data_IF_674687617906
#
_entry.id   IF_674687617906
#
_cell.length_a   1.000
_cell.length_b   1.000
_cell.length_c   1.000
_cell.angle_alpha   90.00
_cell.angle_beta   90.00
_cell.angle_gamma   90.00
#
_symmetry.space_group_name_H-M   'P 1'
#
loop_
_entity.id
_entity.type
_entity.pdbx_description
1 polymer ?
#
# COMPACT_ATOMS: atom_id res chain seq x y z
N UNK A 1 58.24 -21.78 39.49
CA UNK A 1 59.50 -20.85 39.33
C UNK A 1 58.98 -19.76 39.87
N UNK A 2 58.39 -19.12 41.15
CA UNK A 2 58.04 -18.06 41.32
C UNK A 2 59.15 -16.23 40.75
N UNK A 3 58.65 -15.82 40.21
CA UNK A 3 59.24 -14.79 39.84
C UNK A 3 59.00 -13.14 39.93
N UNK A 4 59.47 -12.34 40.99
CA UNK A 4 58.83 -11.51 42.24
C UNK A 4 59.10 -9.76 40.88
N UNK A 5 59.67 -10.32 39.81
CA UNK A 5 59.35 -9.21 39.18
C UNK A 5 58.26 -9.44 38.07
N UNK A 6 57.62 -10.73 38.27
CA UNK A 6 56.30 -10.70 36.87
C UNK A 6 55.53 -11.97 37.29
N UNK A 7 54.81 -11.60 37.54
CA UNK A 7 53.19 -12.27 37.96
C UNK A 7 52.52 -13.18 37.06
N UNK A 8 53.07 -14.26 36.76
CA UNK A 8 52.19 -14.68 35.74
C UNK A 8 50.84 -15.26 35.64
N UNK A 9 50.79 -15.64 36.90
CA UNK A 9 48.78 -15.59 37.52
C UNK A 9 48.23 -14.39 37.23
N UNK A 10 48.88 -13.71 37.99
CA UNK A 10 47.71 -11.91 37.59
C UNK A 10 47.86 -11.68 36.28
N UNK A 11 49.18 -12.12 35.38
CA UNK A 11 48.81 -11.66 33.64
C UNK A 11 47.68 -12.37 33.10
N UNK A 12 47.83 -13.71 33.36
CA UNK A 12 46.71 -14.74 33.08
C UNK A 12 45.17 -14.15 33.83
N UNK A 13 45.13 -13.89 35.12
CA UNK A 13 43.58 -13.29 35.84
C UNK A 13 43.36 -12.63 34.76
N UNK A 14 44.10 -11.32 34.70
CA UNK A 14 44.06 -10.01 33.37
C UNK A 14 43.66 -10.46 32.53
N UNK A 15 44.05 -11.31 31.55
CA UNK A 15 43.67 -11.82 30.52
C UNK A 15 42.28 -11.87 30.12
N UNK A 16 41.82 -13.58 31.30
CA UNK A 16 40.67 -13.62 31.61
C UNK A 16 39.68 -12.70 31.94
N UNK A 17 39.85 -11.72 32.60
CA UNK A 17 39.18 -10.77 33.05
C UNK A 17 39.04 -9.45 32.19
N UNK A 18 39.95 -9.63 31.10
CA UNK A 18 39.93 -8.52 29.85
C UNK A 18 38.87 -9.26 28.76
N UNK A 19 38.99 -10.43 28.67
CA UNK A 19 37.91 -11.52 27.93
C UNK A 19 36.27 -11.57 28.44
N UNK A 20 36.26 -11.58 29.95
CA UNK A 20 34.96 -11.45 30.44
C UNK A 20 34.83 -10.06 30.28
N UNK A 21 35.14 -8.61 30.07
CA UNK A 21 34.92 -7.63 30.29
C UNK A 21 34.13 -7.38 28.82
N UNK A 22 34.66 -7.74 27.48
CA UNK A 22 34.48 -7.67 26.23
C UNK A 22 33.37 -8.80 25.74
N UNK A 23 33.32 -10.17 26.23
CA UNK A 23 31.99 -10.58 25.93
C UNK A 23 30.96 -9.72 26.75
N UNK A 24 31.03 -8.96 28.30
CA UNK A 24 30.25 -8.65 28.82
C UNK A 24 29.34 -7.33 28.02
N UNK A 25 29.99 -6.80 27.25
CA UNK A 25 30.37 -5.49 26.40
C UNK A 25 29.02 -6.39 25.07
N UNK A 26 29.65 -7.28 24.52
CA UNK A 26 28.74 -7.86 23.72
C UNK A 26 27.72 -8.20 23.97
N UNK A 27 26.99 -8.80 24.97
CA UNK A 27 25.99 -8.74 25.52
C UNK A 27 25.45 -7.88 26.00
N UNK A 28 25.88 -6.72 26.98
CA UNK A 28 25.21 -5.59 26.63
C UNK A 28 25.03 -5.07 25.51
N UNK A 29 25.24 -4.93 24.37
CA UNK A 29 24.90 -4.29 22.90
C UNK A 29 23.75 -5.23 22.62
N UNK A 30 23.88 -6.69 22.64
CA UNK A 30 23.31 -7.55 22.52
C UNK A 30 21.77 -7.10 23.08
N UNK A 31 21.65 -7.09 24.40
CA UNK A 31 20.83 -6.64 25.22
C UNK A 31 20.30 -5.03 25.02
N UNK A 32 20.68 -4.58 24.41
CA UNK A 32 20.77 -2.85 24.39
C UNK A 32 20.05 -2.72 22.69
N UNK A 33 20.37 -3.36 21.70
CA UNK A 33 19.86 -3.56 20.57
C UNK A 33 18.64 -4.26 20.23
N UNK A 34 18.35 -5.30 21.12
CA UNK A 34 17.05 -6.29 20.82
C UNK A 34 18.22 -7.18 19.56
N UNK A 35 19.18 -7.11 18.92
CA UNK A 35 19.83 -7.95 17.94
C UNK A 35 21.29 -8.95 18.89
N UNK A 36 21.17 -10.19 17.93
CA UNK A 36 22.47 -10.75 17.97
C UNK A 36 23.47 -10.40 16.76
N UNK A 37 22.98 -9.93 15.34
CA UNK A 37 24.09 -9.32 14.98
C UNK A 37 23.68 -7.92 14.09
N UNK A 38 23.88 -7.01 15.23
CA UNK A 38 23.98 -5.26 15.02
C UNK A 38 24.65 -5.28 13.63
N UNK A 39 26.19 -5.55 13.71
CA UNK A 39 26.99 -5.09 12.63
C UNK A 39 27.71 -6.10 11.79
N UNK A 40 28.21 -5.63 10.44
CA UNK A 40 28.36 -6.51 9.68
C UNK A 40 29.80 -6.93 10.06
N UNK A 41 30.42 -6.72 11.01
CA UNK A 41 31.57 -7.55 11.91
C UNK A 41 30.90 -8.68 12.92
N UNK A 42 30.09 -8.68 12.97
CA UNK A 42 29.35 -9.76 14.04
C UNK A 42 29.05 -10.81 13.74
N UNK A 43 28.18 -10.69 11.67
CA UNK A 43 28.49 -11.91 10.82
C UNK A 43 27.92 -11.15 9.65
N UNK A 44 28.97 -11.35 8.63
CA UNK A 44 28.72 -10.59 7.49
C UNK A 44 27.27 -11.28 6.52
N UNK A 45 27.74 -12.60 6.54
CA UNK A 45 26.03 -13.19 5.69
C UNK A 45 25.20 -13.03 6.08
N UNK A 46 24.90 -12.78 7.46
CA UNK A 46 23.36 -12.78 8.36
C UNK A 46 22.92 -11.56 7.95
N UNK A 47 23.85 -10.51 8.25
CA UNK A 47 23.87 -8.65 7.92
C UNK A 47 23.22 -8.64 6.79
N UNK A 48 24.28 -8.81 5.66
CA UNK A 48 23.66 -8.87 4.93
C UNK A 48 21.86 -9.27 3.94
N UNK A 49 22.28 -10.25 4.41
CA UNK A 49 20.72 -10.87 4.04
C UNK A 49 19.62 -10.28 4.78
N UNK A 50 20.00 -10.33 6.10
CA UNK A 50 18.90 -9.46 6.86
C UNK A 50 18.35 -7.64 6.88
N UNK A 51 19.52 -7.27 6.00
CA UNK A 51 19.32 -5.99 5.79
C UNK A 51 19.21 -5.61 4.34
N UNK A 52 19.36 -6.94 3.46
CA UNK A 52 18.49 -6.61 2.11
C UNK A 52 16.65 -6.97 2.36
N UNK A 53 16.45 -7.85 3.06
CA UNK A 53 14.91 -8.44 3.04
C UNK A 53 14.45 -7.09 4.16
N UNK A 54 15.19 -6.32 5.05
CA UNK A 54 14.60 -5.39 5.72
C UNK A 54 14.31 -3.93 4.91
N UNK A 55 15.60 -3.95 3.74
CA UNK A 55 14.81 -2.92 2.87
C UNK A 55 13.68 -3.57 1.94
N UNK A 56 13.33 -4.77 1.49
CA UNK A 56 12.76 -5.36 0.93
C UNK A 56 11.15 -5.18 1.29
N UNK A 57 11.44 -5.16 2.58
CA UNK A 57 9.89 -5.01 3.84
C UNK A 57 9.53 -3.34 4.12
N UNK A 58 10.43 -2.33 3.78
CA UNK A 58 10.26 -0.91 3.86
C UNK A 58 9.66 -1.03 2.07
N UNK A 59 10.43 -1.52 1.28
CA UNK A 59 9.68 -1.64 0.21
C UNK A 59 7.94 -1.95 -0.24
N UNK A 60 7.77 -2.87 0.55
CA UNK A 60 6.45 -3.51 0.61
C UNK A 60 5.55 -2.46 1.33
N UNK A 61 6.00 -1.85 2.43
CA UNK A 61 5.49 -0.92 3.11
C UNK A 61 4.78 0.21 2.77
N UNK A 62 6.06 0.65 1.27
CA UNK A 62 5.72 1.50 0.62
C UNK A 62 4.54 1.26 -0.70
N UNK A 63 4.51 -0.08 -0.84
CA UNK A 63 3.90 -0.51 -1.64
C UNK A 63 1.90 -0.63 -1.13
N UNK A 64 2.05 -0.83 0.18
CA UNK A 64 0.82 -0.79 0.98
C UNK A 64 0.47 0.39 1.02
N UNK A 65 1.18 1.76 1.14
CA UNK A 65 0.55 2.83 1.35
C UNK A 65 0.21 3.80 -0.70
N UNK A 66 1.13 2.88 -1.18
CA UNK A 66 0.58 3.01 -2.80
C UNK A 66 -0.99 2.81 -3.70
N UNK A 67 -1.16 1.12 -2.49
CA UNK A 67 -2.49 0.27 -2.55
C UNK A 67 -3.25 1.39 -1.99
N UNK A 68 -3.47 1.72 -1.00
CA UNK A 68 -4.09 2.24 -0.01
C UNK A 68 -5.00 3.42 -0.53
N UNK A 69 -3.89 4.24 -1.44
CA UNK A 69 -3.56 5.82 -2.26
C UNK A 69 -4.71 5.19 -4.11
N UNK A 70 -4.19 3.81 -4.17
CA UNK A 70 -5.01 3.25 -5.35
C UNK A 70 -6.36 3.05 -4.77
N UNK A 71 -6.60 2.18 -4.06
CA UNK A 71 -8.10 2.23 -3.41
C UNK A 71 -8.89 3.14 -2.89
N UNK A 72 -8.41 4.62 -2.44
CA UNK A 72 -8.95 6.00 -2.56
C UNK A 72 -9.17 6.27 -3.60
N UNK A 73 -8.61 6.00 -4.71
CA UNK A 73 -8.68 6.45 -6.06
C UNK A 73 -9.96 5.45 -6.95
N UNK A 74 -10.19 3.85 -6.96
CA UNK A 74 -11.28 3.06 -6.98
C UNK A 74 -12.29 3.30 -6.32
N UNK A 75 -12.70 3.69 -5.53
CA UNK A 75 -13.89 3.95 -4.31
C UNK A 75 -14.73 5.68 -5.15
N UNK A 76 -13.63 6.59 -4.89
CA UNK A 76 -14.21 7.97 -5.24
C UNK A 76 -14.59 7.78 -6.61
N UNK A 77 -14.08 6.89 -7.48
CA UNK A 77 -14.94 6.42 -9.13
C UNK A 77 -15.65 5.58 -8.91
N UNK A 78 -15.90 4.84 -7.94
CA UNK A 78 -17.05 3.98 -7.62
C UNK A 78 -18.30 5.08 -7.25
N UNK A 79 -17.68 5.67 -5.93
CA UNK A 79 -19.03 6.65 -5.96
C UNK A 79 -19.49 7.39 -6.23
N UNK A 80 -18.67 8.22 -7.38
CA UNK A 80 -19.40 8.78 -8.34
C UNK A 80 -19.84 8.21 -9.39
N UNK A 81 -19.79 7.13 -9.72
CA UNK A 81 -20.55 6.11 -10.98
C UNK A 81 -21.75 5.81 -10.13
N UNK A 82 -22.01 5.48 -8.47
CA UNK A 82 -23.29 5.32 -7.96
C UNK A 82 -23.84 6.15 -8.26
N UNK A 83 -23.70 7.70 -7.56
CA UNK A 83 -24.44 8.91 -7.78
C UNK A 83 -25.14 9.01 -9.42
N UNK A 84 -24.02 8.65 -10.50
CA UNK A 84 -24.15 8.94 -11.82
C UNK A 84 -25.93 8.23 -12.13
N UNK A 85 -25.32 6.87 -11.63
CA UNK A 85 -26.21 5.58 -11.81
C UNK A 85 -27.29 6.33 -11.61
N UNK A 86 -28.12 6.85 -10.36
CA UNK A 86 -29.01 7.03 -9.74
C UNK A 86 -29.62 8.00 -9.91
N UNK A 87 -29.00 9.33 -10.71
CA UNK A 87 -29.42 10.04 -11.61
C UNK A 87 -30.19 10.18 -13.02
N UNK A 88 -29.24 8.78 -13.37
CA UNK A 88 -29.89 8.33 -15.00
C UNK A 88 -31.19 7.65 -14.48
N UNK A 89 -31.27 7.11 -13.27
CA UNK A 89 -32.09 6.44 -12.91
C UNK A 89 -33.81 7.32 -13.00
N UNK A 90 -33.29 8.17 -12.48
CA UNK A 90 -34.25 9.70 -12.43
C UNK A 90 -34.56 10.22 -13.53
N UNK A 91 -33.56 10.55 -14.45
CA UNK A 91 -34.25 10.17 -15.99
C UNK A 91 -34.78 9.66 -16.74
N UNK A 92 -34.53 8.41 -16.34
CA UNK A 92 -35.51 7.20 -16.92
C UNK A 92 -36.58 7.08 -16.43
N UNK A 93 -36.95 7.97 -14.86
CA UNK A 93 -38.46 8.00 -14.38
C UNK A 93 -38.89 9.33 -15.19
N UNK A 94 -38.29 10.06 -15.53
CA UNK A 94 -39.01 11.22 -16.03
C UNK A 94 -39.55 11.38 -17.78
N UNK A 95 -38.47 10.13 -17.98
CA UNK A 95 -38.93 9.95 -19.54
C UNK A 95 -39.94 8.66 -19.99
N UNK A 96 -40.12 7.82 -18.72
CA UNK A 96 -41.57 7.42 -18.26
C UNK A 96 -42.46 8.22 -17.99
N UNK A 97 -42.54 9.53 -17.46
CA UNK A 97 -43.86 10.31 -17.18
C UNK A 97 -44.02 11.23 -18.67
N UNK A 98 -43.17 11.01 -19.52
CA UNK A 98 -42.96 12.07 -20.83
C UNK A 98 -43.59 10.87 -21.58
N UNK A 99 -44.13 9.51 -21.53
CA UNK A 99 -44.81 8.77 -21.93
C UNK A 99 -46.24 9.07 -22.04
N UNK A 100 -47.04 9.34 -20.90
CA UNK A 100 -48.54 9.40 -20.55
C UNK A 100 -48.58 10.91 -21.81
N UNK A 101 -50.21 10.77 -22.14
CA UNK A 101 -50.48 11.61 -22.89
C UNK A 101 -51.41 12.54 -22.56
N UNK A 102 -50.60 13.90 -22.90
CA UNK A 102 -51.33 15.15 -22.17
C UNK A 102 -50.56 15.59 -21.10
N UNK A 103 -48.98 15.63 -21.19
CA UNK A 103 -48.08 16.26 -20.27
C UNK A 103 -47.54 17.02 -21.48
N UNK A 104 -46.96 18.44 -20.46
CA UNK A 104 -46.50 19.17 -21.45
C UNK A 104 -44.85 18.89 -21.29
N UNK A 105 -44.12 18.23 -22.38
CA UNK A 105 -42.64 17.56 -22.57
C UNK A 105 -41.63 18.84 -22.35
N UNK A 106 -42.03 20.08 -22.64
CA UNK A 106 -41.30 21.20 -22.44
C UNK A 106 -40.61 21.02 -21.08
N UNK A 107 -41.04 21.41 -20.31
CA UNK A 107 -41.02 21.68 -18.66
C UNK A 107 -40.67 19.82 -18.20
N UNK A 108 -40.64 19.22 -19.26
CA UNK A 108 -40.15 17.91 -17.97
C UNK A 108 -38.47 17.94 -18.95
N UNK A 109 -38.63 18.37 -20.16
CA UNK A 109 -36.89 18.44 -20.72
C UNK A 109 -36.20 19.51 -20.05
N UNK A 110 -36.87 20.36 -19.16
CA UNK A 110 -36.16 21.27 -18.14
C UNK A 110 -35.89 20.82 -17.29
N UNK A 111 -36.42 19.89 -16.39
CA UNK A 111 -36.24 19.10 -15.04
C UNK A 111 -35.04 17.58 -15.54
N UNK A 112 -34.83 17.10 -16.94
CA UNK A 112 -34.03 16.72 -17.57
C UNK A 112 -32.98 17.40 -17.92
N UNK A 113 -32.87 18.68 -18.40
CA UNK A 113 -31.91 19.10 -18.70
C UNK A 113 -30.93 19.40 -17.28
N UNK A 114 -31.57 19.97 -16.29
CA UNK A 114 -31.00 20.11 -14.75
C UNK A 114 -30.35 18.60 -14.21
N UNK A 115 -30.81 17.26 -14.54
CA UNK A 115 -30.10 15.93 -14.42
C UNK A 115 -28.86 15.72 -15.23
N UNK A 116 -29.43 16.27 -16.76
CA UNK A 116 -27.99 16.29 -17.38
C UNK A 116 -26.60 16.83 -17.29
N UNK A 117 -26.98 18.58 -16.37
CA UNK A 117 -25.93 19.38 -15.80
C UNK A 117 -25.54 18.28 -14.43
N UNK A 118 -26.38 17.64 -13.74
CA UNK A 118 -26.11 17.39 -12.32
C UNK A 118 -24.99 15.80 -12.83
N UNK A 119 -25.35 15.19 -13.55
CA UNK A 119 -24.33 14.12 -14.20
C UNK A 119 -23.00 14.52 -14.97
N UNK A 120 -23.13 15.94 -15.42
CA UNK A 120 -21.22 16.71 -16.12
C UNK A 120 -20.83 16.78 -14.11
N UNK A 121 -21.61 17.02 -13.29
CA UNK A 121 -20.92 17.75 -12.43
C UNK A 121 -20.60 16.94 -11.07
N UNK A 122 -21.28 15.64 -11.01
CA UNK A 122 -20.58 14.62 -10.89
C UNK A 122 -19.38 13.71 -11.31
N UNK A 123 -19.64 13.90 -12.63
CA UNK A 123 -18.77 13.28 -13.51
C UNK A 123 -17.39 14.01 -13.27
N UNK A 124 -17.25 15.53 -13.15
CA UNK A 124 -16.33 16.29 -13.01
C UNK A 124 -15.90 16.09 -11.29
N UNK A 125 -16.69 15.95 -10.61
CA UNK A 125 -16.30 16.11 -9.27
C UNK A 125 -15.72 14.20 -8.29
N UNK A 126 -15.75 13.46 -9.43
CA UNK A 126 -15.00 12.28 -9.45
C UNK A 126 -13.54 12.56 -9.48
N UNK A 127 -13.23 13.33 -9.20
CA UNK A 127 -11.42 13.59 -9.29
C UNK A 127 -10.98 13.49 -7.82
N UNK A 128 -9.87 12.58 -7.58
CA UNK A 128 -9.15 12.35 -6.59
C UNK A 128 -7.75 12.61 -7.35
N UNK A 129 -7.30 13.33 -6.21
CA UNK A 129 -5.70 14.13 -6.35
C UNK A 129 -5.29 14.54 -8.01
N UNK A 130 -6.40 15.15 -8.71
CA UNK A 130 -6.03 15.76 -9.78
C UNK A 130 -6.42 14.43 -11.29
N UNK A 131 -6.67 13.27 -11.00
CA UNK A 131 -6.89 12.19 -11.84
C UNK A 131 -8.32 11.63 -11.83
N UNK A 132 -9.19 12.21 -12.98
CA UNK A 132 -10.71 11.26 -12.53
C UNK A 132 -10.81 9.82 -13.31
N UNK A 133 -11.39 9.36 -13.34
CA UNK A 133 -11.23 7.86 -13.78
C UNK A 133 -12.72 7.65 -14.30
N UNK A 134 -13.64 8.76 -13.96
CA UNK A 134 -15.25 8.49 -15.00
C UNK A 134 -15.22 9.56 -16.34
N UNK A 135 -13.92 10.41 -16.14
CA UNK A 135 -14.09 11.56 -17.23
C UNK A 135 -12.37 11.68 -17.57
N UNK A 136 -11.60 11.51 -18.42
CA UNK A 136 -10.40 10.98 -18.91
C UNK A 136 -10.25 11.02 -20.53
N UNK A 137 -9.18 10.57 -21.16
CA UNK A 137 -8.63 10.58 -22.53
C UNK A 137 -9.22 9.08 -22.42
N UNK A 138 -9.43 8.89 -24.25
CA UNK A 138 -9.84 7.47 -24.91
C UNK A 138 -8.17 6.89 -24.61
N UNK A 139 -8.22 5.93 -23.75
CA UNK A 139 -7.26 4.93 -23.96
C UNK A 139 -6.32 5.31 -22.48
N UNK A 140 -6.19 6.53 -22.09
CA UNK A 140 -5.61 6.95 -21.27
C UNK A 140 -5.76 5.78 -19.89
N UNK A 141 -3.88 4.87 -19.49
CA UNK A 141 -4.07 3.80 -18.99
C UNK A 141 -4.13 4.76 -17.25
N UNK A 142 -4.66 4.60 -16.50
CA UNK A 142 -4.94 4.58 -15.18
C UNK A 142 -4.30 3.46 -14.62
N UNK A 143 -3.17 3.43 -13.52
CA UNK A 143 -2.31 1.77 -13.03
C UNK A 143 -2.34 2.37 -11.28
N UNK A 144 -2.67 1.06 -10.68
CA UNK A 144 -2.65 1.28 -9.65
C UNK A 144 -1.24 0.37 -9.46
N UNK A 145 -0.18 0.91 -8.65
CA UNK A 145 0.96 -0.13 -8.09
C UNK A 145 -0.12 -1.04 -7.09
N UNK A 146 0.45 -2.38 -7.14
CA UNK A 146 0.36 -3.69 -6.94
C UNK A 146 1.43 -4.33 -6.38
N UNK A 147 2.39 -3.94 -6.37
CA UNK A 147 3.25 -5.05 -5.63
C UNK A 147 4.87 -5.13 -6.10
N UNK A 148 5.53 -4.98 -5.20
CA UNK A 148 7.07 -5.15 -5.14
C UNK A 148 7.73 -6.31 -5.44
N UNK A 149 8.25 -6.56 -7.07
CA UNK A 149 9.14 -7.97 -6.70
C UNK A 149 10.55 -7.73 -7.16
N UNK A 150 11.35 -8.35 -6.25
CA UNK A 150 12.57 -8.53 -6.28
C UNK A 150 13.13 -10.00 -7.67
N UNK A 151 13.36 -9.76 -8.69
CA UNK A 151 14.01 -10.93 -9.46
C UNK A 151 15.21 -11.62 -9.14
N UNK A 152 15.69 -12.99 -9.16
CA UNK A 152 16.56 -13.50 -8.93
C UNK A 152 17.99 -12.89 -9.83
N UNK A 153 17.72 -11.88 -10.41
CA UNK A 153 18.67 -10.80 -11.12
C UNK A 153 19.17 -9.77 -10.41
N UNK A 154 18.64 -10.18 -9.21
CA UNK A 154 19.02 -8.69 -8.34
C UNK A 154 18.01 -7.19 -9.20
N UNK A 155 17.40 -7.33 -9.90
CA UNK A 155 16.27 -5.56 -10.08
C UNK A 155 15.69 -6.28 -9.36
N UNK A 156 15.05 -4.92 -9.03
CA UNK A 156 13.31 -4.40 -8.45
C UNK A 156 12.90 -3.87 -9.67
N UNK A 157 11.36 -4.06 -9.25
CA UNK A 157 10.65 -3.77 -9.88
C UNK A 157 9.01 -3.33 -9.06
N UNK A 158 8.24 -2.35 -9.92
CA UNK A 158 6.80 -2.29 -8.96
C UNK A 158 6.01 -2.70 -9.91
N UNK A 159 5.33 -3.49 -9.74
CA UNK A 159 4.04 -3.97 -10.61
C UNK A 159 3.07 -2.75 -10.49
N UNK A 160 2.35 -2.85 -11.19
CA UNK A 160 1.33 -2.27 -11.28
C UNK A 160 0.11 -2.51 -12.33
N UNK A 161 -1.32 -2.57 -11.99
CA UNK A 161 -1.93 -3.22 -12.77
C UNK A 161 -2.85 -1.95 -13.53
N UNK A 162 -2.67 -1.83 -14.32
CA UNK A 162 -3.55 -1.32 -15.27
C UNK A 162 -4.45 -1.19 -15.87
N UNK A 163 -5.42 -0.35 -15.86
CA UNK A 163 -6.96 -0.91 -16.36
C UNK A 163 -6.91 0.41 -17.43
N UNK A 164 -7.11 0.06 -18.54
CA UNK A 164 -7.24 1.23 -19.64
C UNK A 164 -8.74 1.41 -19.63
N UNK A 165 -8.81 2.85 -19.70
CA UNK A 165 -10.28 3.32 -19.41
C UNK A 165 -10.72 3.14 -21.07
N UNK A 166 -11.49 3.32 -21.30
CA UNK A 166 -12.43 3.25 -23.23
C UNK A 166 -13.80 3.29 -22.28
N UNK A 167 -14.43 3.25 -24.03
CA UNK A 167 -16.07 4.04 -23.84
C UNK A 167 -16.73 3.57 -23.01
N UNK A 168 -16.34 1.95 -22.90
CA UNK A 168 -17.15 1.51 -22.01
C UNK A 168 -17.21 1.12 -21.02
N UNK A 169 -16.19 1.66 -20.03
CA UNK A 169 -15.67 2.02 -18.45
C UNK A 169 -16.10 3.67 -18.41
N UNK A 170 -15.84 4.40 -18.64
CA UNK A 170 -15.98 5.63 -18.57
C UNK A 170 -17.59 6.57 -18.69
N UNK A 171 -17.76 7.34 -17.79
CA UNK A 171 -19.40 7.76 -18.06
C UNK A 171 -19.34 9.06 -19.06
N UNK A 172 -17.92 9.82 -19.11
CA UNK A 172 -17.69 11.14 -20.35
C UNK A 172 -16.22 10.72 -20.76
N UNK A 173 -16.36 11.04 -21.78
CA UNK A 173 -14.62 10.95 -22.62
C UNK A 173 -14.03 12.61 -21.77
N UNK A 174 -13.04 13.09 -21.72
CA UNK A 174 -12.13 14.00 -21.83
C UNK A 174 -11.63 14.24 -23.27
N UNK A 175 -11.40 15.48 -23.59
CA UNK A 175 -11.00 15.97 -24.70
C UNK A 175 -9.05 16.32 -24.31
N UNK A 176 -8.85 15.62 -25.06
CA UNK A 176 -6.99 15.48 -24.84
C UNK A 176 -6.02 16.68 -24.82
N UNK A 177 -6.91 18.27 -25.43
CA UNK A 177 -5.96 19.07 -25.29
C UNK A 177 -6.65 20.26 -24.50
N UNK A 178 -7.77 20.57 -23.70
CA UNK A 178 -8.35 20.95 -23.01
C UNK A 178 -8.67 20.40 -21.57
N UNK A 179 -8.85 19.44 -21.42
CA UNK A 179 -9.23 18.39 -20.30
C UNK A 179 -10.37 18.41 -19.82
N UNK A 180 -11.08 19.11 -20.53
CA UNK A 180 -12.58 19.68 -20.54
C UNK A 180 -13.26 18.14 -21.03
N UNK A 181 -14.44 17.91 -20.33
CA UNK A 181 -15.43 16.78 -20.56
C UNK A 181 -15.99 17.06 -22.01
N UNK A 182 -15.32 16.04 -22.57
CA UNK A 182 -17.00 16.24 -24.06
C UNK A 182 -17.69 15.23 -24.08
N UNK A 183 -18.60 15.85 -23.73
CA UNK A 183 -19.93 15.77 -23.85
C UNK A 183 -20.97 14.79 -24.77
N UNK A 184 -19.70 14.10 -25.89
CA UNK A 184 -20.33 13.41 -27.16
C UNK A 184 -19.70 12.32 -27.48
N UNK A 185 -18.66 11.77 -26.02
CA UNK A 185 -18.35 10.08 -26.16
C UNK A 185 -18.30 9.74 -24.69
N UNK A 186 -18.50 8.37 -25.06
CA UNK A 186 -18.34 8.05 -23.15
C UNK A 186 -19.78 7.32 -23.12
N UNK A 187 -19.67 6.49 -22.12
CA UNK A 187 -21.66 5.77 -22.20
C UNK A 187 -22.62 6.81 -21.88
N UNK A 188 -22.46 7.68 -21.49
CA UNK A 188 -23.57 8.72 -21.51
C UNK A 188 -23.36 9.77 -22.95
N UNK A 189 -22.36 10.15 -23.55
CA UNK A 189 -22.04 10.89 -24.22
C UNK A 189 -22.38 10.00 -25.86
N UNK A 190 -21.75 9.00 -26.22
CA UNK A 190 -21.92 8.23 -27.44
C UNK A 190 -23.61 8.06 -27.68
N UNK A 191 -23.50 8.04 -28.78
CA UNK A 191 -25.02 8.40 -29.51
C UNK A 191 -25.83 6.69 -29.51
N UNK A 192 -26.53 6.70 -29.00
CA UNK A 192 -27.46 5.44 -29.05
C UNK A 192 -27.92 4.70 -30.25
N UNK A 193 -28.20 3.99 -30.52
CA UNK A 193 -28.09 3.05 -31.80
C UNK A 193 -29.56 3.12 -31.74
N UNK A 194 -30.46 3.15 -31.02
CA UNK A 194 -32.18 3.43 -31.42
C UNK A 194 -32.49 4.67 -31.68
N UNK A 195 -31.66 5.69 -30.77
CA UNK A 195 -32.41 7.19 -30.97
C UNK A 195 -31.38 7.92 -31.57
N UNK A 196 -30.04 7.15 -31.75
CA UNK A 196 -29.04 7.75 -32.66
C UNK A 196 -28.92 9.60 -32.04
N UNK A 197 -29.38 9.15 -30.46
CA UNK A 197 -29.15 10.67 -29.41
C UNK A 197 -28.31 9.94 -28.23
N UNK A 198 -27.67 11.01 -27.51
CA UNK A 198 -26.82 10.54 -26.75
C UNK A 198 -27.89 10.77 -25.64
N UNK A 199 -27.84 9.58 -24.47
CA UNK A 199 -28.49 10.23 -22.65
C UNK A 199 -28.08 11.56 -22.48
N UNK A 200 -26.89 12.31 -23.06
CA UNK A 200 -26.57 13.47 -22.16
C UNK A 200 -27.31 14.61 -23.29
N UNK A 201 -27.09 14.57 -24.31
CA UNK A 201 -27.67 15.59 -25.28
C UNK A 201 -29.05 15.47 -25.84
N UNK A 202 -29.86 14.59 -25.73
CA UNK A 202 -31.30 14.56 -25.85
C UNK A 202 -32.05 15.51 -25.59
N UNK A 203 -33.17 15.65 -26.93
CA UNK A 203 -34.08 16.85 -26.54
C UNK A 203 -35.31 16.19 -26.62
N UNK A 204 -36.21 16.27 -25.35
CA UNK A 204 -37.47 16.29 -26.29
C UNK A 204 -38.51 16.99 -26.49
N UNK A 205 -39.20 17.46 -27.02
CA UNK A 205 -40.07 18.54 -27.15
C UNK A 205 -41.78 18.03 -27.93
N UNK A 206 -42.62 18.96 -27.70
CA UNK A 206 -44.30 18.34 -28.09
C UNK A 206 -44.45 17.49 -28.69
N UNK A 207 -43.61 17.82 -29.94
CA UNK A 207 -43.74 16.86 -31.23
C UNK A 207 -42.81 15.59 -30.99
N UNK A 208 -42.41 14.95 -30.14
CA UNK A 208 -41.34 14.08 -30.24
C UNK A 208 -42.36 12.81 -29.36
N UNK A 209 -42.51 11.75 -30.84
CA UNK A 209 -43.30 10.84 -31.15
C UNK A 209 -43.25 9.90 -29.91
N UNK A 210 -44.67 9.02 -29.48
CA UNK A 210 -44.35 7.53 -28.37
C UNK A 210 -43.38 6.47 -28.94
N UNK A 211 -42.73 6.24 -30.09
CA UNK A 211 -42.00 5.14 -30.25
C UNK A 211 -40.34 6.22 -30.24
N UNK A 212 -40.39 7.30 -30.74
CA UNK A 212 -38.60 7.78 -30.08
C UNK A 212 -38.66 8.10 -28.64
N UNK A 213 -39.82 8.44 -27.57
CA UNK A 213 -39.71 8.05 -26.46
C UNK A 213 -38.74 6.77 -25.98
N UNK A 214 -39.63 5.50 -26.36
CA UNK A 214 -39.41 4.03 -26.15
C UNK A 214 -37.92 4.17 -26.52
N UNK A 215 -37.28 4.70 -27.66
CA UNK A 215 -36.10 4.14 -28.27
C UNK A 215 -35.23 5.04 -27.19
N UNK A 216 -35.18 6.38 -26.59
CA UNK A 216 -34.72 6.68 -26.02
C UNK A 216 -34.46 6.31 -24.36
N UNK A 217 -35.67 5.53 -23.97
CA UNK A 217 -35.71 4.40 -22.94
C UNK A 217 -34.74 3.06 -23.08
N UNK A 218 -35.01 2.67 -24.65
CA UNK A 218 -33.90 1.58 -24.92
C UNK A 218 -32.70 1.91 -24.34
N UNK A 219 -32.14 3.14 -25.09
CA UNK A 219 -30.92 3.90 -24.86
C UNK A 219 -30.22 4.26 -23.36
N UNK A 220 -31.00 4.68 -22.57
CA UNK A 220 -31.14 4.94 -21.21
C UNK A 220 -30.74 3.57 -20.65
N UNK A 221 -31.66 2.61 -21.11
CA UNK A 221 -31.43 1.43 -20.41
C UNK A 221 -29.69 0.39 -20.57
N UNK A 222 -29.89 0.57 -21.67
CA UNK A 222 -28.41 0.93 -22.24
C UNK A 222 -27.43 1.20 -21.52
N UNK A 223 -27.11 2.26 -21.35
CA UNK A 223 -26.46 3.03 -20.86
C UNK A 223 -26.22 3.02 -19.33
N UNK A 224 -27.20 2.66 -18.93
CA UNK A 224 -27.52 2.31 -17.15
C UNK A 224 -26.65 0.66 -17.38
N UNK A 225 -27.14 -0.62 -18.08
CA UNK A 225 -26.51 -1.65 -18.23
C UNK A 225 -24.93 -1.64 -18.39
N UNK A 226 -24.25 -0.95 -19.11
CA UNK A 226 -22.79 0.15 -19.25
C UNK A 226 -22.06 0.34 -17.89
N UNK A 227 -23.12 1.67 -17.42
CA UNK A 227 -22.69 2.08 -16.19
C UNK A 227 -22.46 0.95 -15.17
N UNK A 228 -23.36 -0.11 -14.60
CA UNK A 228 -23.45 -1.13 -13.84
C UNK A 228 -22.28 -1.99 -14.65
N UNK A 229 -21.78 -2.84 -15.56
CA UNK A 229 -20.93 -3.21 -15.60
C UNK A 229 -19.76 -2.49 -15.25
N UNK A 230 -19.72 -1.00 -15.66
CA UNK A 230 -18.62 -0.65 -15.40
C UNK A 230 -17.95 -0.19 -13.86
N UNK A 231 -19.43 -0.43 -13.21
CA UNK A 231 -19.18 -0.47 -11.31
C UNK A 231 -19.01 -1.72 -11.08
N UNK A 232 -19.55 -3.11 -11.86
CA UNK A 232 -18.99 -4.26 -11.38
C UNK A 232 -17.24 -4.69 -11.61
N UNK A 233 -16.88 -3.62 -12.44
CA UNK A 233 -15.43 -3.86 -13.01
C UNK A 233 -14.42 -3.44 -11.62
N UNK A 234 -15.05 -1.96 -11.67
CA UNK A 234 -14.61 -0.93 -10.70
C UNK A 234 -14.62 -1.83 -8.96
N UNK A 235 -15.86 -2.35 -8.66
CA UNK A 235 -15.60 -3.12 -7.22
C UNK A 235 -14.90 -4.09 -7.26
N UNK A 236 -14.46 -4.96 -8.60
CA UNK A 236 -13.78 -6.20 -8.80
C UNK A 236 -12.30 -5.65 -8.45
N UNK A 237 -11.72 -4.71 -8.76
CA UNK A 237 -10.36 -3.87 -8.76
C UNK A 237 -10.51 -3.29 -7.59
N UNK A 238 -11.09 -2.76 -6.87
CA UNK A 238 -11.08 -2.40 -4.91
C UNK A 238 -10.68 -4.17 -4.61
N UNK A 239 -11.99 -5.04 -4.51
CA UNK A 239 -11.71 -6.45 -3.99
C UNK A 239 -9.93 -7.32 -4.13
N UNK A 240 -9.61 -6.49 -5.53
CA UNK A 240 -8.66 -7.17 -6.03
C UNK A 240 -6.98 -6.57 -5.23
N UNK A 241 -7.50 -4.79 -4.45
CA UNK A 241 -6.34 -4.31 -4.34
C UNK A 241 -6.69 -4.52 -2.93
N UNK A 242 -7.72 -4.90 -2.10
CA UNK A 242 -7.78 -5.63 -1.04
C UNK A 242 -7.00 -6.70 -0.64
N UNK A 243 -7.30 -7.74 -1.35
CA UNK A 243 -6.54 -9.02 -1.34
C UNK A 243 -5.31 -9.15 -1.64
N UNK A 244 -4.96 -7.67 -2.15
CA UNK A 244 -3.41 -7.49 -2.41
C UNK A 244 -2.84 -7.07 -1.39
N UNK A 245 -3.73 -5.96 -0.78
CA UNK A 245 -2.64 -5.46 0.58
C UNK A 245 -2.67 -6.42 1.30
N UNK A 246 -3.60 -7.18 2.06
CA UNK A 246 -3.67 -8.37 2.75
C UNK A 246 -2.20 -9.11 2.52
N UNK A 247 -2.33 -9.62 1.13
CA UNK A 247 -1.11 -10.33 0.54
C UNK A 247 0.66 -9.93 0.89
N UNK A 248 0.21 -8.51 0.70
CA UNK A 248 1.32 -7.58 0.91
C UNK A 248 1.93 -7.35 2.74
N UNK A 249 0.81 -7.22 3.42
CA UNK A 249 0.90 -7.44 4.84
C UNK A 249 1.58 -8.91 5.40
N UNK A 250 1.02 -10.12 5.03
CA UNK A 250 1.38 -11.22 5.16
C UNK A 250 2.91 -11.85 4.99
N UNK A 251 3.21 -10.80 3.71
CA UNK A 251 4.23 -10.92 3.38
C UNK A 251 5.34 -10.44 4.32
N UNK A 252 4.92 -9.00 4.36
CA UNK A 252 5.64 -8.42 5.47
C UNK A 252 6.09 -9.12 6.47
N UNK A 253 4.88 -9.40 7.17
CA UNK A 253 5.09 -9.97 8.90
C UNK A 253 5.54 -11.29 8.43
N UNK A 254 5.98 -12.20 7.04
CA UNK A 254 7.04 -13.41 7.12
C UNK A 254 8.46 -12.92 7.03
N UNK A 255 8.26 -11.75 6.07
CA UNK A 255 9.67 -11.14 5.81
C UNK A 255 10.23 -10.82 7.46
N UNK A 256 9.78 -10.40 8.24
CA UNK A 256 10.12 -9.70 9.02
C UNK A 256 10.27 -10.92 10.62
N UNK A 257 9.16 -11.65 10.52
CA UNK A 257 9.86 -13.39 11.50
C UNK A 257 10.87 -14.06 11.01
N UNK A 258 10.88 -13.97 9.87
CA UNK A 258 12.28 -14.41 8.71
C UNK A 258 13.48 -14.08 9.06
N UNK A 259 13.93 -12.32 9.03
CA UNK A 259 14.63 -10.96 9.62
C UNK A 259 15.25 -11.16 10.72
N UNK A 260 14.15 -11.40 11.66
CA UNK A 260 14.32 -11.89 13.56
C UNK A 260 14.89 -13.12 13.80
N UNK A 261 14.53 -14.51 13.14
CA UNK A 261 15.39 -15.47 13.26
C UNK A 261 16.66 -15.28 12.81
N UNK A 262 16.76 -14.50 12.32
CA UNK A 262 18.81 -13.97 11.62
C UNK A 262 18.96 -13.73 12.58
N UNK A 263 18.38 -12.72 12.87
CA UNK A 263 19.34 -11.57 13.63
C UNK A 263 19.12 -10.97 15.25
N UNK A 264 17.69 -11.21 15.49
CA UNK A 264 17.23 -10.96 17.10
C UNK A 264 17.88 -11.71 18.19
N UNK A 265 18.08 -11.34 19.37
CA UNK A 265 18.78 -11.99 20.14
C UNK A 265 17.65 -12.54 21.17
N UNK A 266 17.98 -13.17 21.77
CA UNK A 266 17.15 -14.39 22.81
C UNK A 266 17.01 -13.77 24.11
N UNK A 267 16.18 -12.35 24.53
CA UNK A 267 16.83 -11.91 25.53
C UNK A 267 17.02 -12.59 27.09
N UNK A 268 16.12 -13.61 27.07
CA UNK A 268 16.04 -14.49 28.29
C UNK A 268 17.68 -15.10 28.21
N UNK A 269 18.01 -16.42 27.64
CA UNK A 269 19.55 -16.15 27.34
C UNK A 269 20.49 -14.92 27.50
N UNK A 270 20.60 -14.21 26.88
CA UNK A 270 21.02 -12.66 27.13
C UNK A 270 21.19 -12.44 28.57
N UNK A 271 20.06 -12.22 29.41
CA UNK A 271 20.42 -11.14 30.81
C UNK A 271 20.70 -12.82 31.33
N UNK A 272 20.27 -14.16 30.99
CA UNK A 272 21.02 -15.27 32.11
C UNK A 272 22.82 -14.71 31.68
N UNK A 273 23.20 -15.06 30.59
CA UNK A 273 24.69 -14.58 29.97
C UNK A 273 25.04 -13.60 30.67
N UNK A 274 24.50 -12.02 30.82
CA UNK A 274 25.16 -10.96 31.46
C UNK A 274 25.08 -11.09 32.75
N UNK A 275 24.31 -11.77 33.61
CA UNK A 275 24.35 -11.78 35.03
C UNK A 275 25.38 -13.15 35.31
N UNK A 276 25.60 -14.09 34.18
CA UNK A 276 26.61 -14.82 34.42
C UNK A 276 28.07 -14.25 34.29
N UNK A 277 27.89 -13.45 33.55
CA UNK A 277 29.45 -12.59 33.58
C UNK A 277 30.14 -11.55 34.32
N UNK A 278 28.73 -11.05 35.22
CA UNK A 278 28.95 -10.47 35.82
C UNK A 278 29.54 -11.13 37.37
N UNK A 279 29.13 -11.97 37.51
CA UNK A 279 29.24 -13.13 38.63
C UNK A 279 30.65 -13.79 38.15
N UNK A 280 31.25 -14.15 36.97
CA UNK A 280 32.38 -14.58 36.41
C UNK A 280 33.01 -13.02 36.79
N UNK A 281 33.17 -11.68 36.36
CA UNK A 281 34.17 -10.88 36.67
C UNK A 281 33.87 -10.47 38.40
N UNK A 282 33.10 -10.38 39.35
CA UNK A 282 33.33 -10.33 40.49
C UNK A 282 34.42 -11.83 40.98
N UNK A 283 33.96 -12.63 40.46
CA UNK A 283 35.38 -13.53 41.44
C UNK A 283 36.44 -13.42 40.36
N UNK A 284 36.58 -13.02 39.09
CA UNK A 284 37.82 -12.78 38.64
C UNK A 284 38.78 -11.56 38.84
N UNK A 285 37.72 -10.40 39.78
CA UNK A 285 38.75 -9.36 40.68
C UNK A 285 39.10 -10.20 42.16
N UNK A 286 37.97 -11.27 42.27
CA UNK A 286 38.54 -11.54 43.52
C UNK A 286 39.65 -12.85 43.56
N UNK A 287 40.00 -13.37 42.54
CA UNK A 287 41.40 -14.26 41.79
C UNK A 287 42.01 -13.43 41.68
N UNK A 288 41.98 -12.08 40.87
CA UNK A 288 43.14 -11.43 41.13
C UNK A 288 43.41 -10.57 41.92
N UNK A 289 42.51 -10.30 43.44
CA UNK A 289 43.20 -10.02 44.88
C UNK A 289 43.67 -10.71 44.77
N UNK A 290 43.58 -12.33 45.11
CA UNK A 290 44.30 -13.23 45.87
C UNK A 290 45.69 -13.96 45.39
N UNK A 291 45.79 -13.77 43.29
CA UNK A 291 46.91 -13.82 42.77
C UNK A 291 47.81 -12.67 42.92
N UNK A 292 47.42 -11.55 43.76
CA UNK A 292 48.38 -10.48 43.67
C UNK A 292 49.35 -10.51 44.89
N UNK A 293 47.87 -11.11 46.21
CA UNK A 293 49.02 -11.47 47.88
C UNK A 293 49.55 -12.27 47.66
N UNK A 294 49.20 -13.46 46.95
CA UNK A 294 50.20 -14.25 47.18
C UNK A 294 51.55 -13.69 46.63
N UNK A 295 52.23 -12.72 45.79
CA UNK A 295 53.33 -12.47 45.85
C UNK A 295 53.49 -11.15 46.74
N UNK A 296 53.42 -10.83 47.83
CA UNK A 296 52.63 -10.01 48.68
C UNK A 296 53.29 -11.14 49.91
N UNK A 297 53.16 -12.51 50.28
CA UNK A 297 53.38 -13.57 50.93
C UNK A 297 54.87 -14.26 50.89
N UNK A 298 55.15 -14.39 49.27
CA UNK A 298 56.48 -14.50 49.25
C UNK A 298 57.69 -13.15 49.57
N UNK A 299 57.57 -12.12 49.43
CA UNK A 299 58.16 -10.99 49.99
C UNK A 299 58.01 -11.17 51.65
N UNK A 300 57.47 -11.62 52.04
CA UNK A 300 56.99 -11.35 53.53
C UNK A 300 58.38 -12.44 54.62
N UNK A 301 58.36 -13.88 53.39
CA UNK A 301 59.09 -15.03 54.10
C UNK A 301 60.68 -14.12 53.66
N UNK A 302 61.15 -13.18 52.84
CA UNK A 302 62.57 -12.65 53.08
C UNK A 302 62.77 -11.33 53.57
N UNK A 303 61.42 -11.29 54.71
CA UNK A 303 61.53 -10.37 55.59
C UNK A 303 62.19 -10.65 56.93
#
# INVERSE_FOLDING_TARGET
MASILTNSSAMSALSTLRSIASSMESTQNAISTGMKVSKASDNAAYWSISTTMKSDNMALSAVTDALGVGAAKVDTAYAGMESAIDVVKEIKAKLVAAQEQGVDKEKIQEEITQLQEQLLSVAESAAFNGQNWLANEDGAEVSVITGFVRASDNTVSVKSTTVTLDDTNMLFQADATTGAITTTTGILGTAGTASTQSVYAFTIDNDTDATALGNLLTDVETALTSMTSAAAKLGSISSRIELQTDFSEKLSDAIEKGVGRLVDADMNEESTRLKALQTQQQLAIQALSIANSDSQNILSLFR
#
